data_IF_700903241605
#
_entry.id   IF_700903241605
#
_cell.length_a   1.000
_cell.length_b   1.000
_cell.length_c   1.000
_cell.angle_alpha   90.00
_cell.angle_beta   90.00
_cell.angle_gamma   90.00
#
_symmetry.space_group_name_H-M   'P 1'
#
loop_
_entity.id
_entity.type
_entity.pdbx_description
1 polymer ?
#
# COMPACT_ATOMS: atom_id res chain seq x y z
N UNK A 1 10.17 -1.04 6.63
CA UNK A 1 10.48 -1.08 5.69
C UNK A 1 10.08 0.29 4.38
N UNK A 2 10.87 0.66 3.91
CA UNK A 2 9.92 1.71 2.83
C UNK A 2 9.08 0.89 1.80
N UNK A 3 7.80 1.28 1.58
CA UNK A 3 7.17 1.05 0.52
C UNK A 3 7.88 0.97 -0.91
N UNK A 4 8.81 1.96 -0.83
CA UNK A 4 9.50 1.98 -2.00
C UNK A 4 10.51 0.63 -2.65
N UNK A 5 10.53 0.11 -1.52
CA UNK A 5 11.25 -1.19 -1.70
C UNK A 5 10.61 -2.05 -2.31
N UNK A 6 9.03 -2.09 -2.71
CA UNK A 6 8.17 -2.88 -3.51
C UNK A 6 8.05 -2.76 -5.16
N UNK A 7 7.96 -3.57 -6.29
CA UNK A 7 8.22 -3.76 -6.76
C UNK A 7 6.93 -3.02 -7.59
N UNK A 8 7.32 -2.41 -8.79
CA UNK A 8 5.74 -1.36 -9.72
C UNK A 8 4.55 -2.63 -9.95
N UNK A 9 5.38 -3.56 -10.65
CA UNK A 9 4.73 -4.47 -10.72
C UNK A 9 4.81 -6.23 -10.01
N UNK A 10 4.16 -7.39 -9.42
CA UNK A 10 3.97 -8.28 -9.31
C UNK A 10 3.98 -9.49 -10.07
N UNK A 11 4.92 -10.48 -10.41
CA UNK A 11 4.59 -11.85 -10.68
C UNK A 11 4.10 -12.72 -10.00
N UNK A 12 3.66 -14.18 -11.02
CA UNK A 12 3.16 -14.70 -9.64
C UNK A 12 4.08 -15.40 -9.21
N UNK A 13 5.07 -15.89 -9.72
CA UNK A 13 6.65 -16.00 -9.00
C UNK A 13 6.54 -15.49 -7.53
N UNK A 14 6.58 -15.00 -7.70
CA UNK A 14 6.89 -13.67 -6.27
C UNK A 14 5.84 -14.40 -4.82
N UNK A 15 4.92 -15.05 -5.48
CA UNK A 15 4.72 -16.04 -4.02
C UNK A 15 5.20 -17.14 -3.48
N UNK A 16 6.09 -17.17 -3.84
CA UNK A 16 7.22 -18.16 -3.48
C UNK A 16 8.15 -17.07 -2.61
N UNK A 17 8.47 -15.84 -3.02
CA UNK A 17 9.65 -14.96 -2.22
C UNK A 17 8.99 -14.54 -1.00
N UNK A 18 9.40 -15.27 0.00
CA UNK A 18 9.35 -15.02 1.51
C UNK A 18 9.64 -13.40 1.78
N UNK A 19 11.15 -13.36 1.02
CA UNK A 19 11.59 -11.32 1.28
C UNK A 19 10.36 -10.43 0.68
N UNK A 20 9.58 -10.98 0.05
CA UNK A 20 9.04 -9.95 -1.21
C UNK A 20 7.36 -10.34 -0.04
N UNK A 21 6.95 -11.18 0.25
CA UNK A 21 6.06 -11.40 0.51
C UNK A 21 6.14 -10.77 2.41
N UNK A 22 7.17 -10.82 2.84
CA UNK A 22 6.70 -9.93 4.29
C UNK A 22 6.99 -8.56 3.69
N UNK A 23 7.84 -7.74 2.94
CA UNK A 23 8.06 -6.49 2.61
C UNK A 23 6.28 -5.64 2.11
N UNK A 24 5.38 -6.65 1.47
CA UNK A 24 4.25 -6.80 1.15
C UNK A 24 3.38 -6.38 1.98
N UNK A 25 3.21 -7.74 2.71
CA UNK A 25 2.51 -7.57 4.15
C UNK A 25 2.65 -6.11 5.45
N UNK A 26 3.93 -5.98 5.46
CA UNK A 26 3.98 -4.28 6.03
C UNK A 26 3.49 -3.76 5.29
N UNK A 27 3.21 -3.12 3.76
CA UNK A 27 2.69 -2.09 3.19
C UNK A 27 1.21 -2.24 3.53
N UNK A 28 0.54 -3.36 3.18
CA UNK A 28 -0.82 -3.78 3.06
C UNK A 28 -1.28 -3.51 5.01
N UNK A 29 -0.94 -3.90 5.57
CA UNK A 29 -1.49 -4.69 7.12
C UNK A 29 -0.90 -4.07 7.85
N UNK A 30 0.43 -3.86 8.15
CA UNK A 30 1.33 -2.77 9.02
C UNK A 30 1.02 -1.10 9.46
N UNK A 31 0.82 -0.52 7.63
CA UNK A 31 0.97 0.79 7.48
C UNK A 31 -0.86 1.31 7.61
N UNK A 32 -0.69 2.43 8.68
CA UNK A 32 -2.05 2.98 8.65
C UNK A 32 -2.11 4.67 8.72
N UNK A 33 -3.43 4.56 7.87
CA UNK A 33 -3.54 6.29 7.69
C UNK A 33 -4.17 6.66 8.62
N UNK A 34 -3.19 7.30 9.47
CA UNK A 34 -4.36 8.23 10.70
C UNK A 34 -4.76 9.39 10.80
N UNK A 35 -4.56 10.45 9.66
CA UNK A 35 -4.61 11.07 9.35
C UNK A 35 -4.60 11.44 7.59
N UNK A 36 -5.45 12.27 7.02
CA UNK A 36 -5.60 12.21 5.36
C UNK A 36 -7.07 12.07 4.57
N UNK A 37 -6.98 11.83 3.23
CA UNK A 37 -8.22 11.34 2.32
C UNK A 37 -7.57 10.61 1.52
N UNK A 38 -8.86 9.74 0.99
CA UNK A 38 -9.18 9.26 -0.58
C UNK A 38 -9.57 10.56 -1.47
N UNK A 39 -8.74 10.07 -2.36
CA UNK A 39 -9.13 11.42 -3.25
C UNK A 39 -9.77 10.76 -4.74
N UNK A 40 -11.20 11.14 -5.11
CA UNK A 40 -11.74 10.72 -6.72
C UNK A 40 -11.27 11.43 -7.40
N UNK A 41 -10.38 11.11 -8.09
CA UNK A 41 -9.61 11.45 -9.32
C UNK A 41 -10.14 12.42 -10.12
N UNK A 42 -11.28 12.26 -10.66
CA UNK A 42 -12.56 12.68 -11.79
C UNK A 42 -12.68 14.35 -11.25
N UNK A 43 -13.50 13.95 -9.87
CA UNK A 43 -14.00 15.58 -9.48
C UNK A 43 -13.06 15.95 -7.76
N UNK A 44 -12.23 15.15 -7.91
CA UNK A 44 -11.42 15.86 -6.92
C UNK A 44 -11.91 15.69 -5.43
N UNK A 45 -12.97 15.12 -5.36
CA UNK A 45 -14.03 14.50 -4.00
C UNK A 45 -12.83 14.09 -3.02
N UNK A 46 -12.95 14.74 -2.15
CA UNK A 46 -12.13 13.97 -0.86
C UNK A 46 -13.05 13.13 0.22
N UNK A 47 -12.23 11.94 0.36
CA UNK A 47 -13.05 11.51 1.80
C UNK A 47 -12.12 10.90 2.78
N UNK A 48 -12.45 11.95 4.01
CA UNK A 48 -11.36 12.15 4.68
C UNK A 48 -11.13 11.07 5.92
N UNK A 49 -9.50 10.62 6.31
CA UNK A 49 -9.72 9.66 7.13
C UNK A 49 -8.95 10.37 8.47
N UNK A 50 -10.01 9.99 9.58
CA UNK A 50 -9.43 10.85 10.54
C UNK A 50 -9.92 9.79 11.58
N UNK A 51 -8.91 8.89 12.08
CA UNK A 51 -9.35 8.56 13.09
C UNK A 51 -9.71 8.89 14.18
#
# INVERSE_FOLDING_TARGET
MNVNDLPEQAEATMLENDVFLQRFHHALLELHLEEGALIYLETGRQYPVAK
#
